data_IF_025216292172
#
_entry.id   IF_025216292172
#
_cell.length_a   1.000
_cell.length_b   1.000
_cell.length_c   1.000
_cell.angle_alpha   90.00
_cell.angle_beta   90.00
_cell.angle_gamma   90.00
#
_symmetry.space_group_name_H-M   'P 1'
#
loop_
_entity.id
_entity.type
_entity.pdbx_description
1 polymer ?
#
# COMPACT_ATOMS: atom_id res chain seq x y z
N UNK A 1 -22.32 -27.25 19.33
CA UNK A 1 -21.45 -26.45 19.12
C UNK A 1 -21.36 -26.73 17.71
N UNK A 2 -22.53 -25.13 16.97
CA UNK A 2 -22.32 -25.29 15.90
C UNK A 2 -21.50 -24.81 14.62
N UNK A 3 -20.85 -25.51 14.19
CA UNK A 3 -19.87 -25.67 13.07
C UNK A 3 -20.02 -24.59 12.31
N UNK A 4 -19.73 -23.48 12.28
CA UNK A 4 -20.40 -22.06 11.42
C UNK A 4 -19.71 -22.59 9.82
N UNK A 5 -20.50 -22.85 8.65
CA UNK A 5 -19.97 -22.99 7.24
C UNK A 5 -19.13 -22.13 6.43
N UNK A 6 -17.65 -21.68 7.21
CA UNK A 6 -17.07 -20.98 5.81
C UNK A 6 -16.67 -20.91 4.94
N UNK A 7 -17.61 -19.92 4.46
CA UNK A 7 -17.32 -19.59 2.69
C UNK A 7 -16.02 -19.96 2.38
N UNK A 8 -15.55 -21.05 0.83
CA UNK A 8 -14.25 -21.38 0.51
C UNK A 8 -13.51 -19.89 0.44
N UNK A 9 -13.70 -18.89 0.41
CA UNK A 9 -12.86 -17.25 -0.19
C UNK A 9 -12.87 -16.76 1.06
N UNK A 10 -13.51 -17.05 2.59
CA UNK A 10 -13.08 -16.35 3.88
C UNK A 10 -11.41 -16.08 3.83
N UNK A 11 -10.62 -17.23 4.21
CA UNK A 11 -9.11 -16.84 3.99
C UNK A 11 -8.99 -15.98 3.24
N UNK A 12 -9.53 -16.44 1.74
CA UNK A 12 -8.49 -15.22 0.73
C UNK A 12 -9.04 -13.40 1.17
N UNK A 13 -10.30 -13.59 0.98
CA UNK A 13 -10.79 -12.10 1.71
C UNK A 13 -10.36 -11.34 3.02
N UNK A 14 -10.12 -12.15 4.06
CA UNK A 14 -8.99 -11.83 5.04
C UNK A 14 -7.43 -11.69 4.68
N UNK A 15 -6.99 -12.55 4.10
CA UNK A 15 -5.35 -11.95 3.41
C UNK A 15 -5.40 -10.85 2.55
N UNK A 16 -6.50 -10.34 1.88
CA UNK A 16 -6.79 -9.40 1.04
C UNK A 16 -6.90 -8.12 2.39
N UNK A 17 -7.75 -8.36 3.29
CA UNK A 17 -8.05 -7.22 3.69
C UNK A 17 -7.02 -6.82 4.70
N UNK A 18 -5.65 -7.81 5.50
CA UNK A 18 -4.95 -7.93 5.90
C UNK A 18 -3.97 -7.08 5.27
N UNK A 19 -4.00 -7.32 4.09
CA UNK A 19 -2.62 -6.53 3.24
C UNK A 19 -3.04 -5.07 3.06
N UNK A 20 -4.66 -4.99 2.61
CA UNK A 20 -4.74 -3.42 2.97
C UNK A 20 -4.58 -2.58 4.17
N UNK A 21 -5.47 -3.73 5.23
CA UNK A 21 -5.05 -2.95 6.65
C UNK A 21 -3.44 -2.65 6.90
N UNK A 22 -2.28 -3.19 6.52
CA UNK A 22 -1.08 -3.29 6.64
C UNK A 22 -0.68 -1.71 5.95
N UNK A 23 -1.32 -1.65 4.47
CA UNK A 23 -0.54 -0.41 3.55
C UNK A 23 -1.63 0.85 4.16
N UNK A 24 -2.80 0.78 4.70
CA UNK A 24 -3.08 1.71 5.55
C UNK A 24 -2.54 2.35 6.46
N UNK A 25 -1.96 1.55 7.47
CA UNK A 25 -1.49 2.11 8.77
C UNK A 25 -0.05 2.46 8.82
N UNK A 26 0.55 1.76 7.37
CA UNK A 26 1.86 2.76 6.95
C UNK A 26 1.44 4.34 6.02
N UNK A 27 0.58 4.09 5.33
CA UNK A 27 -0.13 5.19 5.02
C UNK A 27 0.18 6.20 6.01
N UNK A 28 -0.75 6.04 7.13
CA UNK A 28 -1.08 6.57 8.06
C UNK A 28 0.45 6.95 9.09
N UNK A 29 1.36 5.87 9.26
CA UNK A 29 2.25 6.05 10.14
C UNK A 29 2.95 7.74 8.88
N UNK A 30 3.32 7.47 7.63
CA UNK A 30 3.87 8.26 6.57
C UNK A 30 3.40 9.45 6.77
N UNK A 31 1.91 10.06 7.14
CA UNK A 31 1.24 11.24 7.03
C UNK A 31 1.60 11.70 8.58
N UNK A 32 1.80 11.19 9.33
CA UNK A 32 2.42 11.31 10.90
C UNK A 32 3.93 11.66 10.67
N UNK A 33 4.36 11.13 10.07
CA UNK A 33 5.91 11.48 10.12
C UNK A 33 5.94 12.90 9.21
N UNK A 34 4.80 12.91 7.99
CA UNK A 34 5.36 14.47 7.14
C UNK A 34 4.86 15.65 8.23
N UNK A 35 3.57 15.12 8.67
CA UNK A 35 3.06 16.15 10.18
C UNK A 35 4.33 16.65 11.46
N UNK A 36 4.95 15.48 11.84
CA UNK A 36 5.85 15.93 12.68
C UNK A 36 7.13 16.62 12.01
N UNK A 37 7.16 16.01 11.20
CA UNK A 37 8.48 17.45 9.75
C UNK A 37 7.88 18.85 9.79
N UNK A 38 6.79 18.88 9.73
CA UNK A 38 6.31 20.48 9.41
C UNK A 38 6.26 20.99 11.12
N UNK A 39 6.32 20.52 11.91
CA UNK A 39 6.60 20.77 13.46
C UNK A 39 7.89 21.21 13.64
N UNK A 40 9.13 20.81 13.26
CA UNK A 40 9.98 21.17 12.97
C UNK A 40 10.55 22.27 12.42
N UNK A 41 10.15 22.55 11.32
CA UNK A 41 10.24 23.89 10.47
C UNK A 41 10.77 24.93 11.26
N UNK A 42 12.21 25.31 10.71
CA UNK A 42 13.17 26.66 11.01
C UNK A 42 12.25 27.76 10.73
N UNK A 43 11.85 28.08 9.96
CA UNK A 43 10.80 28.78 9.43
C UNK A 43 9.51 29.27 10.42
N UNK A 44 9.10 28.14 11.51
CA UNK A 44 8.04 28.85 12.39
C UNK A 44 9.15 28.67 13.37
N UNK A 45 9.74 28.19 13.84
CA UNK A 45 10.30 28.06 15.52
C UNK A 45 10.91 29.04 15.72
N UNK A 46 10.70 30.35 16.74
CA UNK A 46 11.19 31.28 16.95
C UNK A 46 12.62 30.68 17.77
N UNK A 47 13.84 30.91 17.35
CA UNK A 47 14.79 30.48 18.05
C UNK A 47 15.46 31.93 18.93
N UNK A 48 15.88 30.72 19.88
CA UNK A 48 16.57 31.82 20.60
C UNK A 48 18.07 31.46 21.16
N UNK A 49 19.13 32.92 21.10
CA UNK A 49 19.78 33.24 19.97
C UNK A 49 20.62 33.07 21.91
N UNK A 50 22.06 31.97 21.90
CA UNK A 50 22.12 31.73 22.88
C UNK A 50 23.60 30.44 22.30
N UNK A 51 24.43 31.35 22.93
CA UNK A 51 26.04 30.27 22.64
C UNK A 51 26.50 29.30 24.01
N UNK A 52 26.86 28.84 24.18
CA UNK A 52 27.35 27.78 25.01
C UNK A 52 28.64 27.72 24.74
N UNK A 53 30.31 27.95 25.44
CA UNK A 53 31.44 27.84 25.33
C UNK A 53 31.71 26.16 26.13
N UNK A 54 32.02 25.02 24.90
CA UNK A 54 32.45 24.06 25.64
C UNK A 54 34.26 24.48 26.12
N UNK A 55 34.44 23.68 27.14
CA UNK A 55 36.23 24.14 27.30
C UNK A 55 37.12 23.77 26.99
N UNK A 56 37.57 24.58 26.28
CA UNK A 56 38.93 23.73 25.35
C UNK A 56 38.57 23.35 24.03
N UNK A 57 37.20 23.95 23.71
CA UNK A 57 37.11 23.40 21.81
C UNK A 57 36.49 24.10 21.24
N UNK A 58 35.25 24.74 21.48
CA UNK A 58 35.16 25.80 20.28
C UNK A 58 33.42 25.94 21.32
N UNK A 59 32.83 26.90 20.65
CA UNK A 59 31.38 27.46 20.99
C UNK A 59 30.38 27.02 19.80
N UNK A 60 29.58 26.65 20.87
CA UNK A 60 28.24 25.74 20.20
C UNK A 60 26.74 26.74 20.82
N UNK A 61 25.71 26.48 19.20
CA UNK A 61 24.75 27.07 19.80
C UNK A 61 23.76 25.70 20.01
N UNK A 62 23.74 25.59 21.32
CA UNK A 62 22.61 24.64 21.58
C UNK A 62 21.50 24.30 20.84
N UNK A 63 20.35 25.08 20.28
CA UNK A 63 19.62 25.09 19.65
C UNK A 63 19.71 24.56 18.13
N UNK A 64 20.76 25.04 17.76
CA UNK A 64 21.33 24.36 16.29
C UNK A 64 21.82 22.92 15.98
N UNK A 65 22.66 22.57 17.20
CA UNK A 65 22.60 21.34 17.67
C UNK A 65 21.40 20.20 17.80
N UNK A 66 20.30 21.05 18.45
CA UNK A 66 18.99 19.99 18.83
C UNK A 66 18.61 19.51 17.65
N UNK A 67 18.37 20.98 17.32
CA UNK A 67 17.48 21.06 16.12
C UNK A 67 18.00 19.91 14.45
N UNK A 68 19.24 20.28 14.44
CA UNK A 68 19.78 19.64 13.80
C UNK A 68 19.64 17.89 14.15
N UNK A 69 19.65 17.50 15.17
CA UNK A 69 19.59 15.74 15.04
C UNK A 69 18.13 15.78 15.47
N UNK A 70 17.04 16.34 15.73
CA UNK A 70 15.79 16.18 15.56
C UNK A 70 15.60 16.44 14.07
N UNK A 71 15.63 17.21 13.10
CA UNK A 71 15.17 16.81 11.67
C UNK A 71 16.27 15.68 11.25
N UNK A 72 17.76 15.04 11.53
CA UNK A 72 17.93 13.61 10.84
C UNK A 72 17.15 13.46 11.39
N UNK A 73 16.33 12.72 12.84
CA UNK A 73 15.52 11.60 13.03
C UNK A 73 14.32 12.03 12.09
N UNK A 74 13.74 12.77 11.73
CA UNK A 74 12.29 13.43 11.34
C UNK A 74 12.24 12.92 9.83
N UNK A 75 13.55 12.87 9.00
CA UNK A 75 13.56 12.45 7.68
C UNK A 75 13.81 10.97 7.69
N UNK A 76 14.77 10.75 8.68
CA UNK A 76 15.05 9.47 8.90
C UNK A 76 13.27 8.35 8.83
N UNK A 77 12.82 8.86 9.96
CA UNK A 77 11.53 8.47 9.91
C UNK A 77 10.61 8.42 8.61
N UNK A 78 10.28 10.00 8.28
CA UNK A 78 10.18 9.71 6.83
C UNK A 78 10.46 8.98 5.76
N UNK A 79 11.45 8.78 5.35
CA UNK A 79 11.98 7.71 4.44
C UNK A 79 11.57 6.50 4.84
N UNK A 80 11.86 6.08 6.10
CA UNK A 80 11.63 4.54 6.44
C UNK A 80 9.82 4.61 6.18
N UNK A 81 8.86 5.14 6.91
CA UNK A 81 7.66 5.24 6.55
C UNK A 81 7.20 5.23 4.77
N UNK A 82 8.04 5.99 4.33
CA UNK A 82 7.87 6.52 3.04
C UNK A 82 7.60 4.78 2.04
N UNK A 83 9.01 4.18 2.28
CA UNK A 83 9.48 3.13 1.50
C UNK A 83 8.34 1.57 2.21
N UNK A 84 8.36 1.86 3.26
CA UNK A 84 7.45 1.04 3.50
C UNK A 84 5.95 0.98 3.08
N UNK A 85 5.24 2.56 3.44
CA UNK A 85 4.07 3.03 2.59
C UNK A 85 4.31 2.40 1.41
N UNK A 86 5.35 2.34 0.48
CA UNK A 86 5.68 2.19 -1.17
C UNK A 86 4.82 0.70 -1.45
N UNK A 87 6.66 0.28 -0.79
CA UNK A 87 5.97 -1.26 -0.60
C UNK A 87 4.96 -2.32 -0.57
N UNK A 88 4.21 -1.71 0.75
CA UNK A 88 2.75 -2.54 1.26
C UNK A 88 1.77 -2.02 0.12
N UNK A 89 1.62 -0.49 -0.08
CA UNK A 89 0.87 -0.30 -1.36
C UNK A 89 0.98 -0.95 -2.59
N UNK A 90 2.29 -1.12 -2.92
CA UNK A 90 2.07 -2.36 -4.14
C UNK A 90 2.08 -3.58 -3.73
N UNK A 91 2.44 -4.09 -3.16
CA UNK A 91 2.30 -5.37 -2.38
C UNK A 91 0.78 -5.60 -2.62
N UNK A 92 0.05 -5.06 -1.88
CA UNK A 92 -1.65 -4.71 -2.12
C UNK A 92 -2.34 -4.88 -3.11
N UNK A 93 -1.87 -3.73 -4.18
CA UNK A 93 -1.92 -3.90 -5.93
C UNK A 93 -2.02 -5.06 -6.31
N UNK A 94 -0.74 -5.92 -5.89
CA UNK A 94 -0.42 -6.69 -7.12
C UNK A 94 -1.06 -8.61 -6.47
N UNK A 95 -1.09 -8.20 -4.88
CA UNK A 95 -1.62 -9.23 -4.48
C UNK A 95 -2.89 -9.75 -4.68
N UNK A 96 -3.77 -8.56 -4.41
CA UNK A 96 -5.22 -8.20 -4.82
C UNK A 96 -5.43 -8.23 -6.46
N UNK A 97 -4.54 -8.10 -7.14
CA UNK A 97 -5.24 -8.08 -8.59
C UNK A 97 -4.51 -9.77 -8.63
N UNK A 98 -3.99 -10.11 -8.32
CA UNK A 98 -3.31 -11.57 -8.74
C UNK A 98 -4.80 -12.65 -8.06
N UNK A 99 -5.18 -12.72 -7.10
CA UNK A 99 -6.36 -12.64 -6.49
C UNK A 99 -7.40 -12.76 -7.14
N UNK A 100 -7.55 -12.03 -7.93
CA UNK A 100 -8.97 -11.75 -8.67
C UNK A 100 -8.93 -11.94 -9.62
N UNK A 101 -7.57 -12.09 -10.57
CA UNK A 101 -6.94 -12.90 -11.35
C UNK A 101 -7.44 -14.25 -12.05
N UNK A 102 -7.28 -15.21 -10.50
CA UNK A 102 -7.57 -16.51 -10.03
C UNK A 102 -8.79 -16.63 -10.05
N UNK A 103 -9.62 -15.69 -9.62
CA UNK A 103 -10.70 -16.22 -9.08
C UNK A 103 -12.16 -16.20 -10.63
N UNK A 104 -11.56 -14.97 -11.41
CA UNK A 104 -11.57 -14.98 -12.82
C UNK A 104 -11.83 -15.97 -13.97
N UNK A 105 -10.73 -16.40 -13.37
CA UNK A 105 -9.98 -17.94 -14.20
C UNK A 105 -11.02 -19.13 -13.63
N UNK A 106 -11.73 -18.57 -12.53
CA UNK A 106 -12.33 -20.02 -12.24
C UNK A 106 -11.70 -20.81 -11.06
N UNK A 107 -10.41 -20.69 -11.07
CA UNK A 107 -9.58 -20.60 -9.30
C UNK A 107 -10.35 -20.63 -8.36
N UNK A 108 -9.50 -21.24 -7.13
CA UNK A 108 -10.17 -21.04 -5.87
C UNK A 108 -9.01 -20.56 -4.83
N UNK A 109 -8.41 -19.72 -5.06
CA UNK A 109 -7.18 -19.90 -4.05
C UNK A 109 -7.74 -19.48 -2.73
N UNK A 110 -6.64 -19.94 -1.41
CA UNK A 110 -6.86 -20.14 -0.47
C UNK A 110 -6.58 -18.13 0.26
N UNK A 111 -5.32 -17.80 -0.36
CA UNK A 111 -4.74 -16.96 -0.21
C UNK A 111 -3.89 -16.27 -0.22
N UNK A 112 -3.84 -15.11 -0.21
CA UNK A 112 -2.89 -14.48 -1.70
C UNK A 112 -1.41 -14.64 -1.24
N UNK A 113 -0.76 -14.80 -1.96
CA UNK A 113 0.98 -15.58 -2.23
C UNK A 113 1.68 -14.15 -2.74
N UNK A 114 2.92 -14.06 -1.77
CA UNK A 114 3.80 -12.84 -2.12
C UNK A 114 4.90 -13.46 -1.66
N UNK A 115 5.95 -12.94 -2.40
CA UNK A 115 7.03 -13.12 -1.73
C UNK A 115 8.14 -12.41 -1.18
N UNK A 116 8.65 -12.23 -0.32
CA UNK A 116 9.82 -11.16 0.56
C UNK A 116 10.92 -11.92 0.62
N UNK A 117 11.79 -10.42 0.47
CA UNK A 117 13.19 -10.51 0.19
C UNK A 117 13.61 -10.71 1.82
N UNK A 118 14.92 -11.03 1.71
CA UNK A 118 15.79 -10.81 3.33
C UNK A 118 15.90 -9.26 4.16
N UNK A 119 15.71 -8.49 3.08
CA UNK A 119 15.24 -7.13 3.60
C UNK A 119 13.95 -6.69 4.14
N UNK A 120 13.03 -7.91 4.05
CA UNK A 120 11.62 -7.89 5.11
C UNK A 120 10.73 -7.26 4.02
N UNK A 121 11.20 -6.73 2.78
CA UNK A 121 10.18 -5.74 1.73
C UNK A 121 9.15 -7.03 0.92
N UNK A 122 8.42 -6.73 0.45
CA UNK A 122 7.79 -7.99 -0.62
C UNK A 122 8.15 -7.85 -2.02
N UNK A 123 8.73 -9.00 -2.30
CA UNK A 123 9.36 -9.12 -4.37
C UNK A 123 7.97 -8.67 -4.86
N UNK A 124 8.28 -7.76 -5.45
CA UNK A 124 6.84 -7.31 -6.71
C UNK A 124 7.09 -7.92 -8.02
N UNK A 125 6.39 -8.21 -8.85
CA UNK A 125 6.45 -8.61 -10.49
C UNK A 125 6.89 -7.15 -11.16
N UNK A 126 7.83 -7.69 -12.64
CA UNK A 126 8.42 -7.12 -13.28
C UNK A 126 7.15 -6.96 -13.74
N UNK A 127 5.76 -7.33 -14.20
CA UNK A 127 4.96 -7.50 -15.15
C UNK A 127 4.03 -6.47 -14.82
N UNK A 128 3.69 -5.70 -16.05
CA UNK A 128 2.53 -5.04 -15.60
C UNK A 128 1.20 -5.44 -14.85
N UNK A 129 0.67 -4.64 -13.83
CA UNK A 129 -0.79 -5.12 -13.65
C UNK A 129 -1.88 -5.70 -14.30
N UNK A 130 -2.74 -6.62 -14.16
CA UNK A 130 -3.31 -7.69 -14.94
C UNK A 130 -4.69 -6.30 -15.40
N UNK A 131 -4.77 -6.49 -16.91
CA UNK A 131 -5.78 -5.70 -17.46
C UNK A 131 -7.13 -6.74 -17.04
N UNK A 132 -8.32 -5.91 -16.71
CA UNK A 132 -9.84 -6.93 -16.44
C UNK A 132 -11.06 -6.29 -17.28
N UNK A 133 -10.48 -5.40 -18.82
CA UNK A 133 -11.39 -5.00 -18.74
C UNK A 133 -12.30 -6.53 -19.77
N UNK A 134 -13.49 -6.26 -19.84
CA UNK A 134 -14.45 -7.28 -19.97
C UNK A 134 -14.47 -8.54 -19.44
N UNK A 135 -13.59 -8.87 -18.44
CA UNK A 135 -13.65 -10.06 -17.05
C UNK A 135 -14.31 -9.80 -16.50
N UNK A 136 -14.73 -8.26 -15.63
CA UNK A 136 -15.83 -8.39 -14.40
C UNK A 136 -17.28 -8.31 -15.05
N UNK A 137 -17.78 -8.85 -15.92
CA UNK A 137 -19.12 -9.21 -16.44
C UNK A 137 -19.41 -7.19 -16.17
N UNK A 138 -20.61 -7.34 -15.59
CA UNK A 138 -21.48 -5.61 -15.63
C UNK A 138 -20.86 -4.98 -14.23
N UNK A 139 -19.98 -5.19 -13.47
CA UNK A 139 -19.54 -4.60 -12.54
C UNK A 139 -18.69 -2.83 -12.79
N UNK A 140 -19.72 -1.72 -12.48
CA UNK A 140 -19.70 -0.77 -12.72
C UNK A 140 -18.17 -0.18 -12.45
N UNK A 141 -17.38 -0.56 -11.53
CA UNK A 141 -16.02 -0.25 -11.30
C UNK A 141 -15.17 -0.13 -12.19
N UNK A 142 -15.31 -1.13 -13.46
CA UNK A 142 -14.05 -1.70 -14.16
C UNK A 142 -13.27 -0.75 -15.00
N UNK A 143 -14.05 0.71 -15.53
CA UNK A 143 -13.73 2.23 -16.06
C UNK A 143 -12.36 2.45 -15.24
N UNK A 144 -12.92 2.78 -13.52
CA UNK A 144 -12.11 3.35 -12.48
C UNK A 144 -10.97 2.05 -12.38
N UNK A 145 -11.51 0.96 -12.14
CA UNK A 145 -9.90 -0.13 -12.31
C UNK A 145 -8.77 0.06 -13.18
N UNK A 146 -9.14 0.59 -14.48
CA UNK A 146 -8.31 0.12 -15.81
C UNK A 146 -8.08 1.83 -15.89
N UNK A 147 -8.33 2.83 -15.07
CA UNK A 147 -7.72 4.40 -14.90
C UNK A 147 -6.84 4.00 -14.13
N UNK A 148 -6.80 3.61 -12.78
CA UNK A 148 -5.88 3.70 -12.10
C UNK A 148 -4.71 2.51 -12.36
N UNK A 149 -4.90 1.58 -13.09
CA UNK A 149 -3.79 0.56 -13.89
C UNK A 149 -3.10 1.53 -14.60
N UNK A 150 -3.30 2.47 -15.37
CA UNK A 150 -3.04 3.52 -16.02
C UNK A 150 -1.84 3.97 -15.54
N UNK A 151 -2.39 4.48 -14.41
CA UNK A 151 -2.05 5.25 -13.43
C UNK A 151 -0.62 5.02 -12.12
N UNK A 152 -0.85 3.94 -12.21
CA UNK A 152 0.06 3.10 -11.77
C UNK A 152 1.39 2.57 -12.78
N UNK A 153 0.83 2.20 -13.86
CA UNK A 153 2.03 1.81 -15.19
C UNK A 153 2.70 3.38 -15.09
N UNK A 154 2.23 4.11 -14.99
CA UNK A 154 2.63 5.48 -15.62
C UNK A 154 3.67 5.93 -14.92
N UNK A 155 3.20 6.04 -13.22
CA UNK A 155 4.41 6.42 -12.51
C UNK A 155 5.63 5.42 -12.41
N UNK A 156 4.57 3.97 -12.16
CA UNK A 156 6.39 2.84 -12.09
C UNK A 156 7.63 2.92 -13.21
N UNK A 157 6.82 3.50 -14.60
CA UNK A 157 8.05 3.93 -15.60
C UNK A 157 8.86 4.85 -15.33
N UNK A 158 8.22 6.06 -14.60
CA UNK A 158 8.82 7.89 -14.01
C UNK A 158 9.73 7.25 -13.26
N UNK A 159 9.34 6.07 -12.44
CA UNK A 159 10.68 5.73 -11.65
C UNK A 159 11.78 5.10 -12.42
N UNK A 160 11.61 3.73 -13.10
CA UNK A 160 12.52 3.50 -13.61
C UNK A 160 13.49 4.20 -14.29
N UNK A 161 13.04 5.56 -14.88
CA UNK A 161 13.72 6.54 -16.07
C UNK A 161 14.69 7.31 -14.89
N UNK A 162 14.22 6.89 -13.60
CA UNK A 162 15.17 7.88 -13.17
C UNK A 162 15.14 9.90 -12.77
N UNK A 163 14.04 9.75 -13.69
CA UNK A 163 13.39 11.54 -13.26
C UNK A 163 12.58 11.91 -12.34
N UNK A 164 12.97 11.56 -11.19
CA UNK A 164 12.24 11.84 -9.63
C UNK A 164 13.30 12.68 -9.12
N UNK A 165 13.46 14.01 -9.94
CA UNK A 165 13.02 15.42 -8.82
C UNK A 165 11.62 15.90 -8.72
N UNK A 166 10.91 14.92 -8.00
CA UNK A 166 9.72 15.18 -7.63
C UNK A 166 8.46 14.15 -7.85
N UNK A 167 9.11 12.83 -8.09
CA UNK A 167 8.02 12.10 -8.83
C UNK A 167 7.69 10.82 -7.93
N UNK A 168 8.03 10.64 -6.71
CA UNK A 168 7.89 9.25 -5.84
C UNK A 168 6.66 9.95 -5.16
N UNK A 169 5.76 11.34 -5.37
CA UNK A 169 4.41 11.47 -5.21
C UNK A 169 3.62 11.14 -5.90
N UNK A 170 3.21 9.86 -4.78
CA UNK A 170 1.93 9.51 -5.84
C UNK A 170 1.69 7.88 -6.03
N UNK A 171 2.74 7.09 -6.14
CA UNK A 171 2.61 6.01 -7.05
C UNK A 171 2.51 4.88 -5.59
N UNK A 172 2.52 5.16 -4.91
CA UNK A 172 2.14 4.36 -3.15
C UNK A 172 0.68 4.87 -3.63
N UNK A 173 0.05 6.05 -3.39
CA UNK A 173 -1.37 6.24 -3.32
C UNK A 173 -2.45 5.80 -4.77
N UNK A 174 -1.53 5.82 -5.67
CA UNK A 174 -1.95 5.12 -6.80
C UNK A 174 -2.37 3.84 -7.00
N UNK A 175 -1.19 2.90 -6.68
CA UNK A 175 -1.46 1.53 -6.16
C UNK A 175 -2.21 1.16 -5.00
N UNK A 176 -2.09 2.00 -3.75
CA UNK A 176 -3.09 1.94 -2.62
C UNK A 176 -5.02 1.91 -3.33
N UNK A 177 -5.29 3.05 -4.18
CA UNK A 177 -6.39 3.21 -4.83
C UNK A 177 -6.61 2.32 -5.48
N UNK A 178 -5.55 1.33 -6.37
CA UNK A 178 -5.78 0.29 -7.42
C UNK A 178 -6.29 -1.09 -6.62
N UNK A 179 -5.52 -0.85 -5.01
CA UNK A 179 -6.04 -2.43 -4.54
C UNK A 179 -7.18 -2.24 -3.95
N UNK A 180 -7.53 -1.24 -3.08
CA UNK A 180 -8.90 -0.59 -3.06
C UNK A 180 -9.62 -0.86 -4.18
N UNK A 181 -9.75 -0.58 -5.37
CA UNK A 181 -10.72 -0.60 -6.38
C UNK A 181 -11.01 -2.21 -6.62
N UNK A 182 -9.73 -3.07 -6.42
CA UNK A 182 -9.48 -4.90 -6.73
C UNK A 182 -9.82 -5.18 -5.75
N UNK A 183 -10.13 -4.72 -4.67
CA UNK A 183 -10.78 -5.60 -3.68
C UNK A 183 -12.34 -5.65 -3.53
N UNK A 184 -12.35 -4.60 -4.20
CA UNK A 184 -13.70 -4.15 -4.67
C UNK A 184 -14.64 -5.30 -5.52
N UNK A 185 -14.21 -5.01 -6.59
CA UNK A 185 -14.03 -6.25 -7.72
C UNK A 185 -13.93 -7.44 -7.58
N UNK A 186 -12.81 -8.10 -6.39
CA UNK A 186 -12.94 -9.33 -5.84
C UNK A 186 -13.97 -9.61 -5.25
N UNK A 187 -14.60 -8.89 -4.41
CA UNK A 187 -15.59 -9.02 -3.07
C UNK A 187 -17.20 -9.19 -4.66
N UNK A 188 -17.04 -8.62 -5.67
CA UNK A 188 -18.32 -8.17 -6.30
C UNK A 188 -18.66 -9.97 -6.81
N UNK A 189 -16.93 -10.54 -7.67
CA UNK A 189 -16.72 -11.44 -8.32
C UNK A 189 -17.15 -13.08 -7.58
N UNK A 190 -16.59 -12.70 -6.05
CA UNK A 190 -17.17 -14.10 -5.64
C UNK A 190 -18.54 -14.04 -4.40
N UNK A 191 -19.12 -12.62 -5.02
CA UNK A 191 -20.62 -12.94 -4.51
C UNK A 191 -21.70 -13.31 -5.89
N UNK A 192 -20.65 -12.81 -7.04
CA UNK A 192 -21.50 -13.05 -8.66
C UNK A 192 -21.82 -14.31 -8.64
N UNK A 193 -20.06 -14.98 -8.61
CA UNK A 193 -19.47 -16.24 -8.91
C UNK A 193 -20.27 -17.45 -8.18
N UNK A 194 -20.60 -16.84 -6.67
CA UNK A 194 -21.07 -18.23 -6.19
C UNK A 194 -22.82 -18.40 -6.26
N UNK A 195 -23.04 -19.68 -7.64
CA UNK A 195 -24.42 -19.81 -7.72
C UNK A 195 -24.94 -20.73 -6.53
N UNK A 196 -25.79 -20.39 -6.30
CA UNK A 196 -26.95 -21.30 -5.02
C UNK A 196 -26.09 -22.49 -5.30
N UNK A 197 -26.01 -23.08 -4.08
CA UNK A 197 -25.63 -24.34 -3.65
C UNK A 197 -27.17 -24.92 -3.88
N UNK A 198 -26.83 -26.16 -5.11
CA UNK A 198 -27.89 -26.81 -5.44
C UNK A 198 -29.08 -27.19 -4.48
N UNK A 199 -30.01 -27.07 -4.83
CA UNK A 199 -31.38 -27.88 -4.80
C UNK A 199 -30.63 -29.71 -4.88
N UNK A 200 -30.93 -30.12 -3.54
CA UNK A 200 -30.77 -31.30 -3.68
C UNK A 200 -31.90 -31.80 -4.07
N UNK A 201 -31.38 -32.36 -5.47
CA UNK A 201 -32.56 -33.11 -6.10
C UNK A 201 -32.67 -34.24 -5.09
N UNK A 202 -34.08 -34.77 -4.93
CA UNK A 202 -34.62 -35.79 -4.66
C UNK A 202 -34.79 -36.86 -5.62
N UNK A 203 -34.25 -38.01 -5.51
CA UNK A 203 -34.18 -39.38 -6.83
C UNK A 203 -33.95 -40.48 -5.51
N UNK A 204 -35.29 -40.59 -5.18
CA UNK A 204 -36.31 -41.86 -5.72
C UNK A 204 -35.65 -43.23 -4.72
#
# INVERSE_FOLDING_TARGET
MSHTTLAWFDSLTASVFALGAAARETRLARQAAEVATWHIDPARLRAEIGDVNICGEYRISPQDVALSQIRGLCRAYQSVTTDLYENLALAYAYGTAGALLAVVKGYRPRYVELRRDQTEHYDLPDEPLPDFRGDLGNWSGQRRLALLRSHVGARWMDRYAGRSEGGLAGLADCAYAYGEQAEMALHHQLLTACPAHGTPEVEQ
#
